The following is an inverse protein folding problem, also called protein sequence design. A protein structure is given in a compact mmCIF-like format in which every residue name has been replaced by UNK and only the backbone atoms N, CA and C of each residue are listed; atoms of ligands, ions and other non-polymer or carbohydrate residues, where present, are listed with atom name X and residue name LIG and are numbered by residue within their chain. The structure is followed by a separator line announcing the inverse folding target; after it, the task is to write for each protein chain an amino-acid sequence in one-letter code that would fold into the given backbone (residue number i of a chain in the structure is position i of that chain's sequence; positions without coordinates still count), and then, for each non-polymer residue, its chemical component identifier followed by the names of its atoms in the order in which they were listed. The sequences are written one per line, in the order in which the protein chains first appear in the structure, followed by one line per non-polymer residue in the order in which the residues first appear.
data_IF_247814635456
#
_entry.id   IF_247814635456
#
_cell.length_a   1.000
_cell.length_b   1.000
_cell.length_c   1.000
_cell.angle_alpha   90.00
_cell.angle_beta   90.00
_cell.angle_gamma   90.00
#
_symmetry.space_group_name_H-M   'P 1'
#
loop_
_entity.id
_entity.type
_entity.pdbx_description
1 polymer ?
#
# COMPACT_ATOMS: atom_id res chain seq x y z
N UNK A 1 40.94 -0.46 -0.05
CA UNK A 1 39.63 -0.44 -1.02
C UNK A 1 39.01 -1.06 -0.25
N UNK A 2 39.20 -2.07 1.29
CA UNK A 2 37.93 -2.69 1.78
C UNK A 2 37.11 -1.50 2.66
N UNK A 3 37.91 -1.16 3.44
CA UNK A 3 36.73 0.23 3.80
C UNK A 3 35.48 0.67 3.25
N UNK A 4 35.46 1.07 1.99
CA UNK A 4 34.12 1.61 0.98
C UNK A 4 33.40 0.53 0.49
N UNK A 5 33.87 -0.73 0.87
CA UNK A 5 32.91 -2.22 0.51
C UNK A 5 31.61 -2.31 2.04
N UNK A 6 32.77 -2.38 3.04
CA UNK A 6 31.80 -2.12 4.42
C UNK A 6 31.00 -1.18 4.79
N UNK A 7 31.12 0.18 4.46
CA UNK A 7 30.74 1.38 4.02
C UNK A 7 29.10 1.08 3.12
N UNK A 8 29.59 1.01 2.36
CA UNK A 8 28.50 0.11 0.91
C UNK A 8 27.32 -0.53 1.89
N UNK A 9 28.21 -1.80 2.25
CA UNK A 9 27.11 -2.78 2.85
C UNK A 9 26.58 -2.21 3.88
N UNK A 10 26.97 -1.33 4.73
CA UNK A 10 26.12 -0.92 6.29
C UNK A 10 24.88 0.08 5.61
N UNK A 11 25.64 0.75 4.76
CA UNK A 11 24.12 1.90 3.57
C UNK A 11 23.13 0.60 3.20
N UNK A 12 23.61 -0.22 2.77
CA UNK A 12 22.27 -1.32 1.87
C UNK A 12 21.55 -1.84 2.96
N UNK A 13 21.59 -2.06 3.92
CA UNK A 13 21.29 -2.98 5.16
C UNK A 13 20.37 -1.71 5.96
N UNK A 14 21.03 -0.24 5.76
CA UNK A 14 20.31 0.63 6.86
C UNK A 14 19.25 0.94 6.13
N UNK A 15 18.96 1.02 4.53
CA UNK A 15 18.19 1.39 3.31
C UNK A 15 16.83 0.35 3.43
N UNK A 16 17.32 -0.97 3.29
CA UNK A 16 16.46 -2.35 3.35
C UNK A 16 15.82 -1.94 4.79
N UNK A 17 15.95 -1.90 6.15
CA UNK A 17 15.10 -1.56 7.61
C UNK A 17 14.45 -0.47 7.09
N UNK A 18 14.36 1.24 6.16
CA UNK A 18 13.87 1.65 6.45
C UNK A 18 12.95 1.62 5.30
N UNK A 19 13.09 0.80 4.43
CA UNK A 19 12.20 0.21 3.42
C UNK A 19 10.86 -0.72 3.54
N UNK A 20 10.93 -1.01 5.11
CA UNK A 20 10.30 -1.91 5.32
C UNK A 20 9.05 -1.26 6.00
N UNK A 21 9.10 0.08 5.95
CA UNK A 21 7.98 0.93 6.67
C UNK A 21 7.11 0.89 5.11
N UNK A 22 7.24 1.21 4.48
CA UNK A 22 6.81 1.60 3.24
C UNK A 22 6.04 0.47 2.52
N UNK A 23 6.76 -0.44 2.53
CA UNK A 23 6.37 -2.17 2.13
C UNK A 23 5.50 -2.28 2.89
N UNK A 24 5.39 -2.36 4.08
CA UNK A 24 4.20 -2.75 5.32
C UNK A 24 2.89 -1.92 4.97
N UNK A 25 3.24 -0.32 4.81
CA UNK A 25 1.87 0.33 4.45
C UNK A 25 1.30 -0.35 2.54
N UNK A 26 2.28 -0.56 2.27
CA UNK A 26 1.65 -1.29 0.78
C UNK A 26 0.92 -2.20 0.87
N UNK A 27 1.44 -3.09 1.35
CA UNK A 27 1.22 -4.13 1.47
C UNK A 27 -0.45 -4.40 2.03
N UNK A 28 -0.21 -3.53 3.33
CA UNK A 28 -1.72 -3.05 4.17
C UNK A 28 -3.20 -2.56 2.99
N UNK A 29 -2.24 -1.23 2.10
CA UNK A 29 -3.03 -0.95 1.46
C UNK A 29 -3.68 -1.76 -0.12
N UNK A 30 -2.59 -3.04 0.17
CA UNK A 30 -3.17 -3.48 -1.04
C UNK A 30 -4.04 -4.44 -0.54
N UNK A 31 -4.31 -4.97 0.53
CA UNK A 31 -5.53 -5.57 0.99
C UNK A 31 -6.53 -5.13 0.99
N UNK A 32 -6.54 -3.93 1.55
CA UNK A 32 -7.87 -3.09 1.87
C UNK A 32 -8.12 -2.51 0.19
N UNK A 33 -7.34 -2.40 -0.56
CA UNK A 33 -7.68 -2.50 -2.42
C UNK A 33 -8.24 -3.50 -2.70
N UNK A 34 -7.82 -4.32 -2.61
CA UNK A 34 -8.40 -5.74 -2.86
C UNK A 34 -9.85 -6.19 -2.29
N UNK A 35 -9.87 -6.01 -1.27
CA UNK A 35 -11.49 -5.94 -0.57
C UNK A 35 -12.43 -5.35 -1.03
N UNK A 36 -11.82 -3.98 -1.04
CA UNK A 36 -13.15 -2.74 -1.89
C UNK A 36 -13.35 -2.94 -2.94
N UNK A 37 -12.48 -3.52 -3.68
CA UNK A 37 -12.58 -3.63 -5.64
C UNK A 37 -13.37 -5.02 -5.81
N UNK A 38 -13.22 -5.86 -5.03
CA UNK A 38 -13.37 -7.29 -4.92
C UNK A 38 -15.43 -6.98 -4.84
N UNK A 39 -15.58 -6.53 -3.50
CA UNK A 39 -16.95 -6.12 -2.81
C UNK A 39 -17.92 -5.01 -3.59
N UNK A 40 -17.05 -3.95 -4.16
CA UNK A 40 -17.61 -3.13 -4.93
C UNK A 40 -18.15 -3.50 -6.44
N UNK A 41 -17.50 -4.88 -6.89
CA UNK A 41 -17.96 -5.26 -8.18
C UNK A 41 -19.15 -5.39 -8.50
N UNK A 42 -19.57 -5.07 -9.77
CA UNK A 42 -20.92 -5.57 -10.50
C UNK A 42 -21.53 -6.93 -10.03
N UNK A 43 -20.88 -8.04 -10.41
CA UNK A 43 -21.19 -8.78 -10.30
C UNK A 43 -21.44 -9.68 -8.83
N UNK A 44 -20.49 -8.71 -7.96
CA UNK A 44 -21.19 -9.13 -6.75
C UNK A 44 -22.25 -8.62 -5.91
N UNK A 45 -22.00 -7.15 -5.99
CA UNK A 45 -23.25 -6.25 -6.11
C UNK A 45 -24.67 -6.84 -6.71
N UNK A 46 -25.04 -7.83 -7.83
CA UNK A 46 -25.73 -8.59 -8.11
C UNK A 46 -26.17 -9.81 -7.70
N UNK A 47 -25.24 -10.55 -7.41
CA UNK A 47 -25.57 -11.67 -6.97
C UNK A 47 -26.00 -12.30 -4.81
N UNK A 48 -25.43 -10.26 -4.00
CA UNK A 48 -25.43 -10.23 -2.91
C UNK A 48 -26.33 -8.77 -2.31
N UNK A 49 -27.99 -9.27 -3.06
CA UNK A 49 -29.08 -7.99 -2.44
C UNK A 49 -28.83 -7.47 -1.55
N UNK A 50 -28.23 -7.71 -0.21
CA UNK A 50 -27.68 -6.92 0.89
C UNK A 50 -26.72 -6.11 0.62
N UNK A 51 -26.01 -6.08 -0.15
CA UNK A 51 -24.81 -5.45 -0.97
C UNK A 51 -25.40 -4.51 -1.63
N UNK A 52 -26.40 -4.29 -2.53
CA UNK A 52 -26.89 -3.66 -3.37
C UNK A 52 -27.59 -2.43 -2.81
N UNK A 53 -27.58 -1.74 -1.53
CA UNK A 53 -27.75 -0.80 -1.04
C UNK A 53 -26.77 0.35 -1.01
N UNK A 54 -27.11 1.60 -1.40
CA UNK A 54 -26.44 2.12 -2.00
C UNK A 54 -24.96 2.87 -0.79
N UNK A 55 -25.36 2.89 0.29
CA UNK A 55 -24.48 2.83 1.71
C UNK A 55 -23.52 2.28 1.28
N UNK A 56 -23.49 0.84 1.16
CA UNK A 56 -22.07 -0.24 1.11
C UNK A 56 -21.44 -0.20 -0.06
N UNK A 57 -22.49 0.51 -1.23
CA UNK A 57 -21.31 0.08 -2.06
C UNK A 57 -20.67 1.67 -2.40
N UNK A 58 -20.99 2.41 -1.76
CA UNK A 58 -20.41 3.53 -1.28
C UNK A 58 -18.92 3.34 -0.51
N UNK A 59 -19.18 2.75 0.19
CA UNK A 59 -18.38 2.49 1.12
C UNK A 59 -17.13 1.57 0.88
N UNK A 60 -17.61 0.33 0.12
CA UNK A 60 -16.25 -0.38 -0.72
C UNK A 60 -15.56 0.60 -1.55
N UNK A 61 -16.66 1.15 -2.55
CA UNK A 61 -15.80 2.00 -3.43
C UNK A 61 -14.93 2.88 -2.87
N UNK A 62 -15.21 3.88 -1.33
CA UNK A 62 -14.24 4.64 -0.36
C UNK A 62 -13.54 3.74 -0.49
N UNK A 63 -12.97 2.77 -0.16
CA UNK A 63 -12.28 1.55 0.71
C UNK A 63 -11.26 1.41 -0.27
N UNK A 64 -11.65 1.04 -1.80
CA UNK A 64 -10.78 0.74 -2.64
C UNK A 64 -9.91 2.07 -3.13
N UNK A 65 -10.72 3.20 -3.54
CA UNK A 65 -9.97 4.87 -3.60
C UNK A 65 -9.15 4.97 -2.93
N UNK A 66 -9.24 4.38 -1.20
CA UNK A 66 -8.42 5.04 -0.24
C UNK A 66 -7.04 4.22 -0.55
N UNK A 67 -7.17 3.13 -0.83
CA UNK A 67 -6.27 1.83 -0.49
C UNK A 67 -5.39 2.27 -2.16
N UNK A 68 -5.89 2.62 -2.93
CA UNK A 68 -4.99 2.79 -3.63
C UNK A 68 -4.02 4.40 -4.06
N UNK A 69 -4.48 4.95 -2.85
CA UNK A 69 -3.70 6.12 -2.88
C UNK A 69 -1.90 5.98 -2.67
N UNK A 70 -1.66 4.79 -1.64
CA UNK A 70 -0.11 4.37 -1.46
C UNK A 70 0.19 3.96 -2.67
N UNK A 71 -0.10 3.55 -3.39
CA UNK A 71 0.26 2.66 -4.72
C UNK A 71 0.84 4.03 -5.74
N UNK A 72 -0.66 5.32 -5.70
CA UNK A 72 -0.33 6.37 -6.61
C UNK A 72 0.15 7.10 -6.19
N UNK A 73 1.32 7.22 -4.98
CA UNK A 73 1.91 8.00 -4.40
C UNK A 73 3.25 7.29 -3.93
N UNK A 74 3.32 6.13 -4.41
CA UNK A 74 4.31 4.93 -3.97
C UNK A 74 5.66 5.77 -4.09
N UNK A 75 6.56 6.61 -5.30
CA UNK A 75 7.38 7.02 -4.82
C UNK A 75 7.56 8.30 -3.82
N UNK A 76 6.55 9.27 -3.78
CA UNK A 76 6.43 9.83 -2.56
C UNK A 76 7.11 9.29 -1.21
N UNK A 77 6.28 8.03 -0.91
CA UNK A 77 6.50 7.23 -0.20
C UNK A 77 7.79 6.89 0.82
N UNK A 78 8.42 6.38 -0.97
CA UNK A 78 9.90 6.12 -0.21
C UNK A 78 10.54 7.04 -0.09
N UNK A 79 10.32 8.34 -1.09
CA UNK A 79 10.89 9.55 -0.79
C UNK A 79 11.03 9.91 0.28
N UNK A 80 10.14 10.29 1.07
CA UNK A 80 9.89 10.61 2.33
C UNK A 80 10.42 9.48 3.59
N UNK A 81 10.06 7.88 3.38
CA UNK A 81 10.92 7.05 4.24
C UNK A 81 12.31 7.09 4.35
N UNK A 82 13.29 7.07 3.19
CA UNK A 82 14.64 7.35 3.48
C UNK A 82 15.26 8.15 4.02
N UNK A 83 14.79 9.57 4.35
CA UNK A 83 15.46 10.23 5.65
C UNK A 83 15.23 10.31 7.09
N UNK A 84 13.70 9.08 7.02
CA UNK A 84 13.50 8.78 8.26
C UNK A 84 14.39 8.11 9.06
N UNK A 85 14.59 6.51 8.16
CA UNK A 85 15.63 5.43 8.27
C UNK A 85 17.18 5.22 8.17
N UNK A 86 17.45 6.04 7.64
CA UNK A 86 18.70 6.49 7.39
C UNK A 86 19.25 7.70 8.65
#
# INVERSE_FOLDING_TARGET
MQKTKAALWEFLQGLGKTFMLPVALLAFCGIMLGIGSSLSSDAVTDNVAFLKGEGFHLVFTWMANTGLVAFTFLPVLFAMAIPLGL
#
